data_IF_618268816357
#
_entry.id   IF_618268816357
#
_cell.length_a   1.000
_cell.length_b   1.000
_cell.length_c   1.000
_cell.angle_alpha   90.00
_cell.angle_beta   90.00
_cell.angle_gamma   90.00
#
_symmetry.space_group_name_H-M   'P 1'
#
loop_
_entity.id
_entity.type
_entity.pdbx_description
1 polymer ?
#
# COMPACT_ATOMS: atom_id res chain seq x y z
N UNK A 1 -11.80 -17.54 -0.92
CA UNK A 1 -11.30 -16.62 0.01
C UNK A 1 -12.39 -15.40 0.82
N UNK A 2 -12.52 -15.33 2.21
CA UNK A 2 -12.90 -15.10 2.57
C UNK A 2 -13.57 -13.78 2.66
N UNK A 3 -14.25 -13.03 2.22
CA UNK A 3 -14.91 -11.76 2.23
C UNK A 3 -15.27 -10.72 3.42
N UNK A 4 -15.78 -11.01 4.51
CA UNK A 4 -15.73 -10.80 5.57
C UNK A 4 -14.50 -10.50 6.95
N UNK A 5 -13.53 -9.94 6.77
CA UNK A 5 -13.18 -9.30 7.79
C UNK A 5 -13.04 -8.08 7.71
N UNK A 6 -13.51 -7.78 9.21
CA UNK A 6 -13.73 -5.80 9.65
C UNK A 6 -12.02 -5.60 9.09
N UNK A 7 -13.12 -4.53 8.27
CA UNK A 7 -11.75 -3.76 7.49
C UNK A 7 -10.88 -3.17 8.80
N UNK A 8 -9.80 -3.65 9.20
CA UNK A 8 -9.31 -3.32 10.21
C UNK A 8 -7.54 -1.78 9.44
N UNK A 9 -8.38 -1.04 9.71
CA UNK A 9 -7.00 0.30 9.18
C UNK A 9 -5.90 0.60 10.00
N UNK A 10 -5.83 -0.39 10.98
CA UNK A 10 -4.60 -0.51 11.79
C UNK A 10 -3.77 -1.76 11.06
N UNK A 11 -4.20 -2.44 10.93
CA UNK A 11 -3.62 -3.42 10.02
C UNK A 11 -3.58 -3.09 8.72
N UNK A 12 -3.95 -1.95 7.61
CA UNK A 12 -3.66 -1.62 6.55
C UNK A 12 -2.43 -0.35 6.77
N UNK A 13 -2.80 0.65 8.27
CA UNK A 13 -0.99 1.27 8.51
C UNK A 13 0.22 0.69 8.74
N UNK A 14 0.19 -0.85 9.18
CA UNK A 14 1.06 -1.65 9.72
C UNK A 14 1.78 -1.94 8.18
N UNK A 15 0.53 -1.82 6.99
CA UNK A 15 1.18 -2.53 5.29
C UNK A 15 2.21 -0.87 5.11
N UNK A 16 2.58 0.28 5.47
CA UNK A 16 2.86 1.35 5.15
C UNK A 16 4.47 0.88 4.65
N UNK A 17 5.08 0.98 3.69
CA UNK A 17 6.39 0.88 2.98
C UNK A 17 7.20 1.62 3.28
N UNK A 18 8.75 1.64 3.76
CA UNK A 18 9.55 2.87 3.88
C UNK A 18 10.09 2.46 2.38
N UNK A 19 10.13 4.07 2.21
CA UNK A 19 11.14 4.54 0.52
C UNK A 19 12.22 4.35 0.61
N UNK A 20 12.64 4.97 2.13
CA UNK A 20 14.80 4.96 1.96
C UNK A 20 14.92 3.63 1.87
N UNK A 21 14.27 2.71 2.55
CA UNK A 21 14.28 0.85 2.26
C UNK A 21 14.15 0.35 1.59
N UNK A 22 13.62 0.78 0.20
CA UNK A 22 12.85 0.39 -1.43
C UNK A 22 14.25 1.12 -1.78
N UNK A 23 14.85 2.03 -1.84
CA UNK A 23 16.20 2.51 -2.55
C UNK A 23 17.08 1.92 -2.10
N UNK A 24 17.20 1.44 -0.42
CA UNK A 24 18.73 0.71 -0.03
C UNK A 24 18.57 -0.46 -0.81
N UNK A 25 17.38 -1.21 -0.55
CA UNK A 25 17.23 -2.52 -1.31
C UNK A 25 17.95 -2.61 -2.67
N UNK A 26 18.11 -1.49 -3.59
CA UNK A 26 18.40 -1.57 -4.77
C UNK A 26 19.40 -0.94 -4.76
N UNK A 27 20.45 -0.58 -4.10
CA UNK A 27 21.93 -0.12 -3.88
C UNK A 27 22.46 -1.55 -3.35
N UNK A 28 21.77 -1.89 -3.11
CA UNK A 28 22.49 -3.76 -2.23
C UNK A 28 22.45 -4.33 -3.67
N UNK A 29 21.12 -4.77 -4.21
CA UNK A 29 20.83 -5.74 -5.13
C UNK A 29 19.75 -4.84 -6.21
N UNK A 30 20.15 -4.42 -7.35
CA UNK A 30 19.38 -3.78 -8.63
C UNK A 30 17.91 -4.94 -8.61
N UNK A 31 16.87 -4.25 -8.44
CA UNK A 31 16.00 -4.69 -8.55
C UNK A 31 14.90 -5.21 -7.32
N UNK A 32 16.18 -5.34 -6.28
CA UNK A 32 15.31 -5.78 -5.27
C UNK A 32 14.40 -5.04 -4.45
N UNK A 33 14.12 -3.68 -4.71
CA UNK A 33 13.38 -2.54 -3.82
C UNK A 33 12.13 -2.52 -4.85
N UNK A 34 11.94 -3.06 -5.88
CA UNK A 34 10.86 -3.49 -6.73
C UNK A 34 9.86 -4.87 -6.48
N UNK A 35 10.09 -5.76 -5.82
CA UNK A 35 10.41 -7.33 -4.82
C UNK A 35 9.07 -6.62 -3.80
N UNK A 36 10.48 -5.72 -2.98
CA UNK A 36 9.77 -5.04 -1.83
C UNK A 36 8.37 -4.23 -2.19
N UNK A 37 8.08 -3.73 -3.17
CA UNK A 37 7.00 -2.88 -3.79
C UNK A 37 6.17 -4.02 -4.07
N UNK A 38 6.55 -4.69 -3.95
CA UNK A 38 5.40 -5.83 -4.57
C UNK A 38 5.46 -6.41 -6.21
N UNK A 39 6.05 -5.77 -7.11
CA UNK A 39 6.22 -5.82 -7.94
C UNK A 39 7.58 -6.97 -8.93
N UNK A 40 7.28 -8.05 -8.53
CA UNK A 40 7.82 -8.68 -7.94
C UNK A 40 8.82 -9.56 -9.62
N UNK A 41 7.77 -8.94 -11.25
CA UNK A 41 8.36 -9.42 -12.28
C UNK A 41 9.07 -8.77 -12.73
N UNK A 42 9.07 -7.01 -12.32
CA UNK A 42 9.71 -6.34 -12.87
C UNK A 42 11.17 -6.60 -12.21
N UNK A 43 11.23 -6.85 -10.63
CA UNK A 43 12.70 -7.11 -10.04
C UNK A 43 13.06 -8.42 -10.61
N UNK A 44 12.70 -9.50 -10.90
CA UNK A 44 13.33 -10.50 -11.61
C UNK A 44 13.87 -10.19 -12.71
N UNK A 45 13.42 -9.76 -13.69
CA UNK A 45 13.48 -8.76 -15.23
C UNK A 45 14.73 -7.88 -15.06
N UNK A 46 14.81 -6.92 -13.98
CA UNK A 46 15.79 -5.65 -13.85
C UNK A 46 17.11 -6.31 -13.26
N UNK A 47 17.32 -7.60 -12.43
CA UNK A 47 18.41 -8.24 -12.13
C UNK A 47 19.44 -8.19 -13.01
N UNK A 48 19.04 -9.46 -13.56
CA UNK A 48 19.91 -10.28 -14.86
C UNK A 48 20.42 -9.05 -15.52
N UNK A 49 19.19 -7.81 -16.39
CA UNK A 49 19.41 -6.87 -17.00
C UNK A 49 20.81 -6.00 -16.43
N UNK A 50 20.42 -5.49 -15.42
CA UNK A 50 21.44 -4.57 -14.78
C UNK A 50 22.77 -5.80 -14.59
N UNK A 51 22.37 -7.03 -14.03
CA UNK A 51 23.89 -7.37 -13.63
C UNK A 51 24.85 -7.80 -15.27
N UNK A 52 24.19 -7.90 -16.31
CA UNK A 52 24.53 -8.09 -18.02
C UNK A 52 25.51 -6.80 -18.35
N UNK A 53 24.58 -5.82 -18.15
CA UNK A 53 24.90 -3.87 -18.37
C UNK A 53 26.13 -3.93 -17.63
N UNK A 54 26.53 -4.24 -16.22
CA UNK A 54 27.45 -4.12 -15.72
C UNK A 54 29.03 -4.67 -16.00
N UNK A 55 28.71 -5.89 -16.22
CA UNK A 55 29.54 -7.09 -16.92
C UNK A 55 30.39 -6.48 -18.36
N UNK A 56 29.00 -5.97 -19.13
CA UNK A 56 29.24 -5.84 -20.64
C UNK A 56 30.29 -3.78 -20.59
N UNK A 57 29.25 -2.80 -20.20
CA UNK A 57 28.76 -1.97 -19.97
C UNK A 57 29.05 -0.83 -18.77
N UNK A 58 29.62 -0.83 -17.92
CA UNK A 58 29.82 -0.67 -16.69
C UNK A 58 28.97 0.62 -16.24
N UNK A 59 29.83 1.78 -17.49
CA UNK A 59 29.25 3.21 -16.67
C UNK A 59 27.51 3.13 -16.81
N UNK A 60 27.32 2.32 -18.08
CA UNK A 60 26.09 2.37 -18.41
C UNK A 60 25.20 1.57 -17.32
N UNK A 61 25.81 0.63 -16.88
CA UNK A 61 24.98 -0.57 -15.78
C UNK A 61 24.83 0.51 -14.41
N UNK A 62 26.14 1.22 -14.32
CA UNK A 62 26.15 2.14 -12.91
C UNK A 62 24.59 3.25 -12.97
N UNK A 63 24.41 3.97 -14.66
CA UNK A 63 23.57 4.59 -14.19
C UNK A 63 22.57 4.57 -14.65
N UNK A 64 22.39 3.26 -15.08
CA UNK A 64 20.50 2.53 -14.94
C UNK A 64 20.28 2.20 -13.40
N UNK A 65 21.45 1.64 -12.62
CA UNK A 65 21.31 1.43 -11.39
C UNK A 65 20.65 2.60 -10.63
N UNK A 66 21.29 3.75 -10.79
CA UNK A 66 21.16 5.25 -9.95
C UNK A 66 19.38 5.21 -10.26
N UNK A 67 18.98 4.76 -11.56
CA UNK A 67 17.87 5.22 -12.02
C UNK A 67 16.63 4.51 -11.12
N UNK A 68 17.12 3.07 -11.25
CA UNK A 68 16.61 2.22 -10.11
C UNK A 68 16.33 2.26 -8.68
N UNK A 69 17.26 2.84 -8.39
CA UNK A 69 17.46 3.75 -6.88
C UNK A 69 16.22 4.53 -6.83
N UNK A 70 16.27 5.58 -7.73
CA UNK A 70 15.30 6.45 -7.37
C UNK A 70 13.92 6.39 -7.84
N UNK A 71 13.77 5.24 -9.00
CA UNK A 71 12.24 4.94 -9.24
C UNK A 71 12.06 4.16 -8.20
N UNK A 72 12.57 2.72 -7.39
CA UNK A 72 12.30 2.03 -6.48
C UNK A 72 11.79 3.15 -4.99
N UNK A 73 12.41 4.35 -4.99
CA UNK A 73 12.18 5.05 -4.33
C UNK A 73 10.89 5.62 -4.42
N UNK A 74 10.63 6.16 -5.55
CA UNK A 74 9.19 6.45 -6.27
C UNK A 74 7.86 5.66 -6.40
N UNK A 75 8.64 4.78 -6.46
CA UNK A 75 8.04 3.48 -6.38
C UNK A 75 7.17 2.97 -5.38
N UNK A 76 7.92 3.42 -4.05
CA UNK A 76 7.54 2.96 -2.75
C UNK A 76 6.30 4.10 -2.24
N UNK A 77 6.77 5.44 -2.76
CA UNK A 77 6.14 6.91 -2.53
C UNK A 77 4.37 6.37 -3.33
N UNK A 78 4.31 6.07 -4.10
CA UNK A 78 3.11 5.76 -4.88
C UNK A 78 2.01 4.22 -4.59
N UNK A 79 3.41 3.55 -4.15
CA UNK A 79 2.37 2.52 -3.26
C UNK A 79 1.85 2.98 -1.80
N UNK A 80 1.86 4.05 -0.84
CA UNK A 80 2.35 4.15 0.17
C UNK A 80 0.54 5.32 -0.27
N UNK A 81 0.64 5.90 -1.16
CA UNK A 81 -0.10 7.16 -1.24
C UNK A 81 -1.75 6.34 -2.10
N UNK A 82 -1.38 5.21 -2.52
CA UNK A 82 -2.55 4.49 -2.78
C UNK A 82 -3.38 3.84 -1.25
N UNK A 83 -2.72 3.10 -0.91
CA UNK A 83 -2.86 2.74 0.66
C UNK A 83 -3.05 4.02 1.52
N UNK A 84 -3.07 5.20 1.30
CA UNK A 84 -3.52 6.10 1.91
C UNK A 84 -4.61 6.43 1.44
N UNK A 85 -5.27 6.46 0.07
CA UNK A 85 -6.39 7.06 -0.43
C UNK A 85 -7.48 5.22 -0.31
N UNK A 86 -6.63 4.10 -0.26
CA UNK A 86 -8.02 3.00 0.51
C UNK A 86 -8.10 3.04 1.91
N UNK A 87 -7.05 3.53 2.76
CA UNK A 87 -7.73 4.02 4.35
C UNK A 87 -8.39 5.39 4.33
N UNK A 88 -8.59 6.32 3.29
CA UNK A 88 -9.50 7.33 3.42
C UNK A 88 -10.51 7.33 2.66
N UNK A 89 -10.69 6.34 1.73
CA UNK A 89 -11.92 5.48 1.07
C UNK A 89 -12.91 4.71 2.51
N UNK A 90 -12.29 4.39 3.26
CA UNK A 90 -12.53 3.17 4.54
C UNK A 90 -13.25 4.26 5.28
N UNK A 91 -12.98 4.98 5.64
CA UNK A 91 -12.84 6.06 6.57
C UNK A 91 -14.79 6.47 6.52
N UNK A 92 -15.51 6.20 7.33
CA UNK A 92 -16.82 6.94 7.38
C UNK A 92 -17.10 8.85 7.34
N UNK A 93 -17.94 9.08 7.14
CA UNK A 93 -17.66 10.90 7.46
C UNK A 93 -19.19 10.85 8.43
N UNK A 94 -18.84 11.51 9.70
CA UNK A 94 -20.06 12.02 10.61
C UNK A 94 -20.60 12.58 9.75
N UNK A 95 -22.06 12.50 9.81
CA UNK A 95 -23.26 13.52 8.88
C UNK A 95 -23.73 14.61 9.92
N UNK A 96 -23.59 14.71 10.81
CA UNK A 96 -23.56 16.42 11.81
C UNK A 96 -22.50 17.05 11.89
N UNK A 97 -21.22 16.60 11.96
CA UNK A 97 -19.80 17.56 11.86
C UNK A 97 -19.24 17.34 11.11
N UNK A 98 -19.34 16.49 9.92
CA UNK A 98 -18.50 15.92 8.96
C UNK A 98 -16.76 15.52 9.15
N UNK A 99 -16.84 15.11 10.82
CA UNK A 99 -15.76 14.73 10.99
C UNK A 99 -15.22 12.99 10.27
N UNK A 100 -14.05 12.68 9.97
CA UNK A 100 -13.63 11.36 9.33
C UNK A 100 -13.78 10.29 10.09
N UNK A 101 -14.37 9.38 10.80
CA UNK A 101 -14.59 8.31 11.91
C UNK A 101 -14.22 6.85 11.28
N UNK A 102 -13.51 6.58 11.95
CA UNK A 102 -13.45 4.85 11.99
C UNK A 102 -14.29 3.62 11.42
N UNK A 103 -14.58 2.92 10.69
CA UNK A 103 -15.55 2.41 10.03
C UNK A 103 -16.51 1.88 11.43
N UNK A 104 -15.53 1.19 12.14
CA UNK A 104 -15.87 0.11 13.88
C UNK A 104 -16.37 0.82 14.81
N UNK A 105 -16.36 2.41 14.72
CA UNK A 105 -16.65 3.58 15.58
C UNK A 105 -18.47 3.30 15.63
N UNK A 106 -18.81 2.83 16.91
CA UNK A 106 -20.57 3.15 17.98
C UNK A 106 -20.58 4.75 17.98
N UNK A 107 -19.77 5.24 17.99
CA UNK A 107 -20.23 6.87 18.23
C UNK A 107 -18.83 7.98 17.44
N UNK A 108 -19.26 9.02 16.98
CA UNK A 108 -18.53 10.28 16.68
C UNK A 108 -17.10 10.31 18.23
N UNK A 109 -16.05 10.39 17.82
CA UNK A 109 -14.99 11.30 19.39
C UNK A 109 -15.29 12.87 19.08
N UNK A 110 -15.77 13.34 17.98
CA UNK A 110 -15.87 14.85 18.06
C UNK A 110 -17.11 15.46 18.51
N UNK A 111 -18.20 14.79 18.04
CA UNK A 111 -19.92 15.42 18.30
C UNK A 111 -20.21 14.91 19.39
N UNK A 112 -19.74 13.42 19.34
CA UNK A 112 -20.75 11.93 20.55
C UNK A 112 -21.94 11.63 19.49
N UNK A 113 -22.73 11.81 18.02
CA UNK A 113 -23.14 11.89 17.68
C UNK A 113 -23.38 9.88 17.87
N UNK A 114 -24.86 9.14 18.10
CA UNK A 114 -24.51 7.53 17.25
C UNK A 114 -24.45 7.25 16.19
N UNK A 115 -23.15 6.07 16.02
CA UNK A 115 -23.93 5.70 14.82
C UNK A 115 -24.80 4.32 15.25
N UNK A 116 -25.90 4.25 14.44
CA UNK A 116 -26.49 2.95 14.52
C UNK A 116 -25.55 1.77 14.00
N UNK A 117 -25.83 0.88 14.36
CA UNK A 117 -24.65 -0.62 14.26
C UNK A 117 -25.93 -0.95 14.03
N UNK A 118 -26.38 -1.01 12.44
CA UNK A 118 -27.33 -1.89 11.97
C UNK A 118 -26.25 -2.59 11.59
N UNK A 119 -26.71 -4.04 12.19
CA UNK A 119 -26.03 -5.74 12.06
C UNK A 119 -26.23 -5.54 10.68
N UNK A 120 -25.16 -5.71 9.89
CA UNK A 120 -25.41 -5.85 8.21
C UNK A 120 -26.40 -6.62 7.45
N UNK A 121 -27.07 -6.49 7.18
CA UNK A 121 -29.22 -6.90 7.22
C UNK A 121 -28.79 -7.38 6.26
N UNK A 122 -28.20 -8.68 5.87
CA UNK A 122 -27.88 -9.60 4.91
C UNK A 122 -28.46 -11.32 5.39
N UNK A 123 -29.20 -11.34 6.22
CA UNK A 123 -30.42 -12.09 6.74
C UNK A 123 -31.73 -11.62 6.61
N UNK A 124 -32.01 -12.23 5.14
CA UNK A 124 -33.15 -12.30 4.58
C UNK A 124 -33.13 -12.16 3.38
N UNK A 125 -33.19 -13.55 2.51
CA UNK A 125 -34.38 -14.27 1.32
C UNK A 125 -33.34 -14.99 0.73
N UNK A 126 -33.10 -16.32 1.05
CA UNK A 126 -33.96 -17.29 0.18
C UNK A 126 -33.63 -18.62 1.01
N UNK A 127 -34.96 -19.15 1.43
CA UNK A 127 -35.61 -19.98 1.68
C UNK A 127 -36.37 -20.09 0.77
N UNK A 128 -36.49 -21.05 -0.13
CA UNK A 128 -37.67 -21.92 -1.09
C UNK A 128 -36.37 -22.08 -2.40
#
# INVERSE_FOLDING_TARGET
>A
MSSDQPLDIDAMHRRRKNPALAAAMNVLVPGAGYIYCGRVFLGIIAFPFVAGMLFYEPLAGFGLTLVMIVDGFLAAGRYNRRLDERIAAAMKTCPVCAEKVRPEATACRHCGHPFDVSLPTSATAKAA
#
